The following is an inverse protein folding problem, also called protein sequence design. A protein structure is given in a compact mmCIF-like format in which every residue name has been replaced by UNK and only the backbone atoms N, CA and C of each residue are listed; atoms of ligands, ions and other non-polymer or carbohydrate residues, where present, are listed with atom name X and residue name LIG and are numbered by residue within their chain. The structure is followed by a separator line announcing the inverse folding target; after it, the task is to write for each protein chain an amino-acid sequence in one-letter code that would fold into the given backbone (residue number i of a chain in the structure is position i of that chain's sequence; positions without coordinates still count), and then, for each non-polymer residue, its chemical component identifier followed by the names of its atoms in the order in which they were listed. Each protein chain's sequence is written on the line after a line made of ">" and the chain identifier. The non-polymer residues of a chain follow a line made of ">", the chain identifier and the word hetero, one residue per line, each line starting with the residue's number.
data_IF_678202460438
#
_entry.id   IF_678202460438
#
_cell.length_a   1.000
_cell.length_b   1.000
_cell.length_c   1.000
_cell.angle_alpha   90.00
_cell.angle_beta   90.00
_cell.angle_gamma   90.00
#
_symmetry.space_group_name_H-M   'P 1'
#
loop_
_entity.id
_entity.type
_entity.pdbx_description
1 polymer ?
#
# COMPACT_ATOMS: atom_id res chain seq x y z
N UNK A 1 8.20 48.59 12.28
CA UNK A 1 7.56 48.39 13.87
C UNK A 1 7.56 46.50 13.95
N UNK A 2 9.00 46.23 14.41
CA UNK A 2 9.33 45.30 14.64
C UNK A 2 9.04 44.45 16.27
N UNK A 3 8.39 43.51 15.83
CA UNK A 3 8.12 42.55 17.21
C UNK A 3 8.69 41.30 17.08
N UNK A 4 9.89 41.26 18.45
CA UNK A 4 11.15 40.00 18.09
C UNK A 4 10.20 39.26 19.42
N UNK A 5 9.61 37.89 18.95
CA UNK A 5 8.81 36.82 19.87
C UNK A 5 10.13 35.65 20.23
N UNK A 6 10.64 35.65 21.58
CA UNK A 6 11.72 35.25 22.16
C UNK A 6 11.47 33.70 22.15
N UNK A 7 11.84 32.92 21.70
CA UNK A 7 11.87 31.47 21.85
C UNK A 7 12.02 30.06 23.68
N UNK A 8 11.70 30.53 24.22
CA UNK A 8 12.02 29.62 25.77
C UNK A 8 12.16 27.90 24.74
N UNK A 9 13.62 27.59 25.21
CA UNK A 9 13.29 26.07 25.28
C UNK A 9 13.63 25.74 26.57
N UNK A 10 12.62 24.42 26.80
CA UNK A 10 12.60 23.49 27.89
C UNK A 10 13.15 22.69 28.20
N UNK A 11 13.70 22.29 29.13
CA UNK A 11 14.38 21.22 29.05
C UNK A 11 13.92 20.49 30.28
N UNK A 12 13.41 19.06 29.46
CA UNK A 12 12.65 18.26 30.08
C UNK A 12 13.70 17.35 30.45
N UNK A 13 14.09 16.94 32.05
CA UNK A 13 14.64 15.46 32.50
C UNK A 13 14.22 14.32 32.13
N UNK A 14 15.67 13.80 31.84
CA UNK A 14 16.04 11.86 31.60
C UNK A 14 15.61 11.26 32.82
N UNK A 15 14.39 10.38 33.06
CA UNK A 15 14.53 9.23 34.44
C UNK A 15 15.11 8.36 33.72
N UNK A 16 15.90 7.60 34.48
CA UNK A 16 16.70 6.13 34.16
C UNK A 16 15.82 5.61 35.14
N UNK A 17 14.72 4.43 34.72
CA UNK A 17 14.55 3.18 35.03
C UNK A 17 15.81 1.90 35.28
N UNK A 18 16.33 1.89 36.53
CA UNK A 18 16.82 0.50 36.32
C UNK A 18 16.10 -0.65 36.86
N UNK A 19 15.74 -1.87 35.95
CA UNK A 19 15.78 -3.01 36.21
C UNK A 19 16.25 -3.93 36.69
N UNK A 20 16.26 -4.36 38.19
CA UNK A 20 16.79 -5.40 38.93
C UNK A 20 16.21 -6.31 38.81
N UNK A 21 17.51 -7.58 38.11
CA UNK A 21 16.95 -9.38 37.86
C UNK A 21 17.11 -9.87 39.23
N UNK A 22 16.19 -10.26 40.17
CA UNK A 22 16.63 -11.48 41.27
C UNK A 22 16.29 -12.43 40.91
N UNK A 23 17.83 -13.11 40.62
CA UNK A 23 17.81 -14.76 40.40
C UNK A 23 18.20 -15.22 41.57
N UNK A 24 17.51 -16.07 42.32
CA UNK A 24 17.58 -17.38 43.42
C UNK A 24 15.92 -18.56 42.92
N UNK A 25 16.57 -19.25 42.92
CA UNK A 25 17.18 -20.87 43.50
C UNK A 25 17.13 -21.29 43.39
N UNK A 26 18.18 -22.22 43.30
CA UNK A 26 18.28 -24.22 43.19
C UNK A 26 17.27 -24.73 44.53
N UNK A 27 16.88 -25.87 44.38
CA UNK A 27 16.01 -26.74 45.19
C UNK A 27 16.37 -28.20 44.27
N UNK A 28 17.26 -28.87 45.11
CA UNK A 28 17.66 -30.29 44.68
C UNK A 28 16.44 -31.29 44.97
N UNK A 29 15.85 -31.96 44.68
CA UNK A 29 15.18 -33.08 45.22
C UNK A 29 15.33 -34.33 44.19
N UNK A 30 15.97 -35.43 44.50
CA UNK A 30 16.41 -36.53 43.82
C UNK A 30 15.00 -37.55 43.58
N UNK A 31 14.18 -37.60 42.74
CA UNK A 31 13.28 -38.63 42.49
C UNK A 31 14.00 -39.36 41.54
N UNK A 32 13.34 -40.97 42.06
CA UNK A 32 13.66 -42.16 41.44
C UNK A 32 13.23 -42.24 39.68
N UNK A 33 13.86 -42.45 38.74
CA UNK A 33 13.45 -42.53 37.16
C UNK A 33 12.82 -44.56 37.15
N UNK A 34 11.44 -43.95 36.33
CA UNK A 34 10.51 -44.64 35.54
C UNK A 34 10.82 -43.93 34.02
N UNK A 35 11.81 -45.20 33.73
CA UNK A 35 11.99 -44.65 32.13
C UNK A 35 10.71 -44.94 31.73
N UNK A 36 10.22 -44.22 31.35
CA UNK A 36 8.82 -44.31 30.09
C UNK A 36 9.15 -43.75 29.28
N UNK A 37 9.43 -44.90 28.08
CA UNK A 37 10.27 -44.54 26.60
C UNK A 37 9.32 -44.16 25.55
N UNK A 38 9.33 -42.61 25.50
CA UNK A 38 8.71 -41.59 25.43
C UNK A 38 9.11 -41.61 23.62
N UNK A 39 7.91 -42.71 22.46
CA UNK A 39 8.45 -42.14 21.30
C UNK A 39 7.97 -41.04 20.62
N UNK A 40 9.20 -40.41 20.70
CA UNK A 40 9.03 -38.76 19.76
C UNK A 40 8.51 -39.18 18.47
N UNK A 41 7.76 -39.08 17.99
CA UNK A 41 7.60 -39.35 16.69
C UNK A 41 7.30 -37.90 16.30
N UNK A 42 8.54 -37.97 15.81
CA UNK A 42 9.34 -36.28 15.10
C UNK A 42 8.38 -36.37 13.68
N UNK A 43 6.81 -35.54 13.64
CA UNK A 43 6.25 -35.37 12.77
C UNK A 43 6.95 -34.09 12.23
N UNK A 44 7.43 -34.64 10.93
CA UNK A 44 8.36 -33.66 10.14
C UNK A 44 7.16 -33.08 9.17
N UNK A 45 7.04 -31.35 9.52
CA UNK A 45 6.28 -30.80 9.29
C UNK A 45 7.09 -30.05 8.22
N UNK A 46 6.75 -30.75 6.69
CA UNK A 46 7.46 -30.46 5.69
C UNK A 46 6.83 -28.74 5.42
N UNK A 47 7.49 -27.48 6.24
CA UNK A 47 7.64 -26.34 5.40
C UNK A 47 7.35 -25.92 4.05
N UNK A 48 6.21 -25.86 3.76
CA UNK A 48 5.86 -25.66 2.23
C UNK A 48 6.81 -24.38 1.88
N UNK A 49 7.38 -24.36 0.95
CA UNK A 49 8.29 -22.91 0.65
C UNK A 49 6.98 -22.11 -0.01
N UNK A 50 7.36 -21.02 0.73
CA UNK A 50 6.45 -19.91 0.08
C UNK A 50 6.04 -19.72 -0.91
N UNK A 51 4.88 -19.69 -1.23
CA UNK A 51 4.83 -19.08 -3.16
C UNK A 51 4.78 -18.00 -3.19
N UNK A 52 6.09 -18.07 -4.10
CA UNK A 52 6.51 -16.52 -4.59
C UNK A 52 5.33 -15.82 -5.50
N UNK A 53 4.15 -15.23 -5.37
CA UNK A 53 3.35 -14.25 -6.08
C UNK A 53 4.41 -13.52 -6.81
N UNK A 54 4.00 -13.78 -8.04
CA UNK A 54 4.37 -12.33 -9.39
C UNK A 54 3.35 -12.03 -10.33
N UNK A 55 4.22 -10.75 -10.63
CA UNK A 55 3.24 -9.92 -11.23
C UNK A 55 2.70 -10.01 -12.18
N UNK A 56 1.43 -9.98 -12.81
CA UNK A 56 1.27 -10.20 -14.19
C UNK A 56 0.26 -9.19 -14.86
N UNK A 57 1.05 -8.19 -15.62
CA UNK A 57 0.49 -6.82 -16.02
C UNK A 57 -0.63 -7.55 -16.81
N UNK A 58 -2.09 -6.68 -16.39
CA UNK A 58 -3.42 -6.73 -16.99
C UNK A 58 -3.30 -6.04 -18.12
N UNK A 59 -4.30 -6.52 -19.28
CA UNK A 59 -4.25 -6.35 -20.58
C UNK A 59 -4.55 -5.05 -20.88
N UNK A 60 -5.58 -4.36 -20.07
CA UNK A 60 -6.49 -3.16 -19.97
C UNK A 60 -6.76 -2.98 -18.70
N UNK A 61 -7.59 -1.68 -18.52
CA UNK A 61 -8.16 -1.52 -17.37
C UNK A 61 -9.50 -2.41 -17.03
N UNK A 62 -9.63 -3.12 -17.65
CA UNK A 62 -10.90 -4.25 -17.30
C UNK A 62 -10.58 -5.28 -16.79
N UNK A 63 -9.09 -5.77 -16.90
CA UNK A 63 -8.48 -6.53 -16.12
C UNK A 63 -8.01 -6.11 -15.00
N UNK A 64 -7.95 -4.73 -14.67
CA UNK A 64 -7.15 -4.26 -13.53
C UNK A 64 -7.51 -4.94 -12.24
N UNK A 65 -8.77 -4.63 -12.07
CA UNK A 65 -9.56 -5.32 -10.86
C UNK A 65 -10.46 -6.71 -11.09
N UNK A 66 -10.39 -7.13 -9.94
CA UNK A 66 -10.94 -8.68 -9.67
C UNK A 66 -13.00 -7.93 -9.71
N UNK A 67 -13.62 -9.29 -9.29
CA UNK A 67 -15.23 -8.84 -8.79
C UNK A 67 -15.10 -7.79 -7.84
N UNK A 68 -14.33 -8.12 -6.51
CA UNK A 68 -14.64 -7.40 -5.31
C UNK A 68 -14.10 -6.15 -5.45
N UNK A 69 -13.07 -5.78 -6.25
CA UNK A 69 -12.61 -4.28 -6.53
C UNK A 69 -13.61 -3.58 -7.39
N UNK A 70 -14.09 -4.26 -8.56
CA UNK A 70 -15.60 -3.52 -8.79
C UNK A 70 -16.51 -3.26 -8.92
N UNK A 71 -16.69 -4.19 -7.63
CA UNK A 71 -17.96 -3.94 -6.55
C UNK A 71 -17.65 -2.00 -5.76
N UNK A 72 -16.48 -2.39 -5.45
CA UNK A 72 -16.47 -1.21 -4.35
C UNK A 72 -16.71 0.32 -5.46
N UNK A 73 -16.03 0.29 -6.49
CA UNK A 73 -16.10 0.93 -7.85
C UNK A 73 -18.02 1.65 -8.30
N UNK A 74 -18.16 0.59 -8.30
CA UNK A 74 -20.05 0.17 -8.16
C UNK A 74 -20.78 0.96 -7.08
N UNK A 75 -20.11 0.32 -5.87
CA UNK A 75 -21.17 1.65 -4.78
C UNK A 75 -20.58 3.23 -4.67
N UNK A 76 -19.53 3.64 -5.42
CA UNK A 76 -18.81 5.02 -5.91
C UNK A 76 -20.10 5.69 -6.51
N UNK A 77 -20.85 4.96 -7.74
CA UNK A 77 -21.52 5.21 -8.91
C UNK A 77 -20.47 5.36 -9.62
N UNK A 78 -19.33 4.64 -9.86
CA UNK A 78 -18.26 5.42 -11.19
C UNK A 78 -17.79 4.28 -12.25
N UNK A 79 -17.80 4.53 -13.22
CA UNK A 79 -17.60 3.90 -14.74
C UNK A 79 -16.17 4.18 -15.10
N UNK A 80 -15.96 3.38 -15.79
CA UNK A 80 -14.35 3.25 -16.54
C UNK A 80 -14.55 4.56 -17.42
N UNK A 81 -13.78 5.72 -17.88
CA UNK A 81 -14.10 6.53 -18.62
C UNK A 81 -13.24 7.08 -19.14
N UNK A 82 -11.39 6.47 -19.30
CA UNK A 82 -10.35 6.72 -20.08
C UNK A 82 -9.11 5.64 -19.40
N UNK A 83 -8.16 5.61 -20.33
CA UNK A 83 -7.50 4.50 -20.28
C UNK A 83 -7.26 3.27 -21.33
N UNK A 84 -6.76 2.17 -21.70
CA UNK A 84 -6.77 1.30 -22.24
C UNK A 84 -7.90 0.37 -22.05
N UNK A 85 -8.64 0.05 -23.30
CA UNK A 85 -10.00 -0.47 -22.49
C UNK A 85 -11.30 -0.34 -22.23
N UNK A 86 -11.41 1.38 -22.04
CA UNK A 86 -12.57 2.39 -21.66
C UNK A 86 -13.32 2.66 -22.78
N UNK A 87 -14.56 2.70 -23.11
CA UNK A 87 -15.24 3.18 -24.04
C UNK A 87 -14.91 4.04 -25.21
N UNK A 88 -14.23 4.68 -25.03
CA UNK A 88 -13.41 6.03 -26.03
C UNK A 88 -11.99 5.50 -25.98
N UNK A 89 -11.40 4.77 -25.25
CA UNK A 89 -10.02 4.65 -24.96
C UNK A 89 -9.12 5.92 -25.32
N UNK A 90 -9.99 6.65 -24.57
CA UNK A 90 -9.02 8.13 -24.39
C UNK A 90 -8.29 7.99 -23.41
N UNK A 91 -6.57 8.74 -23.83
CA UNK A 91 -5.88 9.14 -22.40
C UNK A 91 -6.10 9.74 -21.31
N UNK A 92 -5.70 9.37 -20.17
CA UNK A 92 -6.28 10.02 -18.77
C UNK A 92 -6.17 11.42 -18.59
N UNK A 93 -4.44 11.55 -19.68
CA UNK A 93 -4.13 13.37 -19.22
C UNK A 93 -4.62 13.47 -21.26
N UNK A 94 -4.62 14.60 -21.56
CA UNK A 94 -4.71 14.87 -22.77
C UNK A 94 -3.36 15.33 -23.19
N UNK A 95 -2.29 15.76 -22.45
CA UNK A 95 -0.61 16.04 -22.41
C UNK A 95 -0.11 14.94 -21.51
N UNK A 96 0.49 14.16 -22.12
CA UNK A 96 1.57 13.30 -21.00
C UNK A 96 1.05 12.14 -20.74
N UNK A 97 1.51 11.77 -19.65
CA UNK A 97 1.85 10.46 -18.88
C UNK A 97 1.41 10.73 -17.88
N UNK A 98 0.79 9.27 -16.94
CA UNK A 98 0.44 9.19 -15.16
C UNK A 98 2.28 8.50 -15.19
N UNK A 99 2.65 8.86 -13.83
CA UNK A 99 3.77 7.75 -13.39
C UNK A 99 4.06 6.64 -13.89
N UNK A 100 2.98 5.68 -13.59
CA UNK A 100 2.59 4.49 -14.12
C UNK A 100 3.10 4.07 -15.67
N UNK A 101 2.50 4.47 -15.89
CA UNK A 101 3.05 4.48 -17.66
C UNK A 101 4.22 5.17 -18.53
N UNK A 102 4.66 6.06 -18.03
CA UNK A 102 6.45 6.37 -17.70
C UNK A 102 7.29 5.37 -17.97
N UNK A 103 6.95 4.40 -17.17
CA UNK A 103 7.37 3.52 -16.58
C UNK A 103 6.99 1.81 -17.42
N UNK A 104 5.94 2.34 -17.94
CA UNK A 104 5.14 0.81 -19.38
C UNK A 104 4.48 0.36 -18.24
N UNK A 105 3.87 1.01 -17.15
CA UNK A 105 2.76 0.53 -16.27
C UNK A 105 1.30 0.76 -17.40
N UNK A 106 0.24 0.88 -16.52
CA UNK A 106 -1.03 1.09 -17.22
C UNK A 106 -2.04 1.93 -16.00
N UNK A 107 -2.55 3.10 -16.72
CA UNK A 107 -3.47 3.61 -15.78
C UNK A 107 -4.97 3.93 -16.03
N UNK A 108 -5.84 3.71 -15.17
CA UNK A 108 -7.27 3.63 -15.42
C UNK A 108 -7.88 4.56 -14.54
N UNK A 109 -8.68 5.77 -15.00
CA UNK A 109 -10.06 6.49 -14.71
C UNK A 109 -10.98 5.95 -14.78
N UNK A 110 -11.90 6.23 -13.83
CA UNK A 110 -13.14 6.16 -13.50
C UNK A 110 -13.60 7.33 -12.67
N UNK A 111 -15.13 7.20 -12.91
CA UNK A 111 -16.18 8.80 -12.45
C UNK A 111 -17.13 8.55 -13.32
N UNK A 112 -18.03 9.52 -12.74
CA UNK A 112 -19.62 9.13 -12.54
C UNK A 112 -20.15 9.19 -14.14
N UNK A 113 -20.74 8.68 -14.86
CA UNK A 113 -20.59 9.83 -15.88
C UNK A 113 -20.99 10.98 -16.30
N UNK A 114 -20.27 12.19 -16.99
CA UNK A 114 -20.78 13.01 -17.57
C UNK A 114 -20.89 14.11 -16.09
N UNK A 115 -20.08 13.73 -15.08
CA UNK A 115 -19.52 14.29 -13.91
C UNK A 115 -17.98 14.55 -13.74
N UNK A 116 -17.37 13.67 -14.69
CA UNK A 116 -16.06 14.24 -14.42
C UNK A 116 -15.16 15.01 -14.15
N UNK A 117 -15.80 16.09 -14.42
CA UNK A 117 -15.22 17.89 -13.91
C UNK A 117 -15.04 18.07 -12.29
N UNK A 118 -16.49 17.32 -11.70
CA UNK A 118 -17.37 17.81 -10.24
C UNK A 118 -17.40 17.04 -9.53
N UNK A 119 -17.39 15.76 -9.73
CA UNK A 119 -17.60 14.57 -9.26
C UNK A 119 -16.34 13.68 -8.70
N UNK A 120 -16.81 12.32 -8.40
CA UNK A 120 -15.48 11.64 -7.50
C UNK A 120 -14.84 11.22 -9.01
N UNK A 121 -13.54 11.59 -8.77
CA UNK A 121 -12.37 10.87 -9.73
C UNK A 121 -11.70 10.02 -9.31
N UNK A 122 -11.08 8.66 -9.85
CA UNK A 122 -10.60 7.49 -9.34
C UNK A 122 -9.60 7.33 -10.50
N UNK A 123 -8.13 7.63 -9.98
CA UNK A 123 -7.42 6.93 -11.13
C UNK A 123 -6.60 5.95 -10.48
N UNK A 124 -6.45 4.38 -11.18
CA UNK A 124 -6.14 3.63 -10.45
C UNK A 124 -4.56 3.29 -11.46
N UNK A 125 -3.46 3.04 -11.21
CA UNK A 125 -2.41 2.74 -11.65
C UNK A 125 -1.99 1.23 -11.17
N UNK A 126 -0.83 0.67 -12.37
CA UNK A 126 -0.36 -0.84 -11.98
C UNK A 126 0.97 -0.70 -12.92
N UNK A 127 2.31 -0.88 -12.62
CA UNK A 127 3.46 -1.17 -13.17
C UNK A 127 4.57 -2.53 -12.43
N UNK A 128 5.02 -3.22 -13.74
CA UNK A 128 6.12 -3.86 -13.39
C UNK A 128 7.31 -3.07 -12.89
N UNK A 129 7.69 -3.57 -11.79
CA UNK A 129 9.09 -2.77 -10.90
C UNK A 129 10.10 -3.56 -11.52
N UNK A 130 11.18 -3.34 -11.92
CA UNK A 130 12.29 -4.46 -11.29
C UNK A 130 13.43 -3.33 -10.65
N UNK A 131 14.71 -4.16 -10.75
CA UNK A 131 15.98 -3.02 -9.39
C UNK A 131 16.45 -2.11 -10.40
N UNK A 132 16.18 -2.11 -12.49
CA UNK A 132 16.42 -1.47 -12.72
C UNK A 132 15.77 0.35 -12.65
N UNK A 133 14.43 -0.24 -12.78
CA UNK A 133 13.22 1.08 -12.49
C UNK A 133 12.99 1.34 -10.75
N UNK A 134 13.11 0.75 -9.81
CA UNK A 134 12.37 0.83 -8.33
C UNK A 134 13.19 1.96 -7.96
N UNK A 135 14.74 2.41 -7.92
CA UNK A 135 15.11 3.58 -7.13
C UNK A 135 14.32 4.57 -8.12
N UNK A 136 14.10 5.04 -9.35
CA UNK A 136 13.67 6.22 -10.19
C UNK A 136 11.97 6.64 -9.23
N UNK A 137 11.32 5.12 -9.34
CA UNK A 137 9.81 4.99 -8.37
C UNK A 137 9.85 5.32 -7.28
N UNK A 138 11.10 5.62 -5.98
CA UNK A 138 11.05 5.50 -5.06
C UNK A 138 11.28 7.46 -5.01
N UNK A 139 12.74 7.51 -6.24
CA UNK A 139 12.52 9.17 -6.03
C UNK A 139 11.55 9.47 -6.25
N UNK A 140 11.27 9.56 -7.29
CA UNK A 140 9.23 10.19 -7.75
C UNK A 140 8.51 10.54 -6.47
N UNK A 141 7.87 8.86 -5.75
CA UNK A 141 7.57 9.10 -4.92
C UNK A 141 7.86 9.84 -3.64
N UNK A 142 8.99 9.95 -3.35
CA UNK A 142 9.55 11.00 -2.27
C UNK A 142 9.43 12.19 -2.60
N UNK A 143 9.61 12.53 -4.03
CA UNK A 143 9.88 13.76 -4.43
C UNK A 143 8.42 14.86 -4.19
N UNK A 144 7.37 13.97 -4.48
CA UNK A 144 5.85 14.15 -4.11
C UNK A 144 5.48 14.68 -2.39
N UNK A 145 6.62 14.56 -1.77
CA UNK A 145 6.26 14.69 -0.21
C UNK A 145 4.74 13.53 0.87
N UNK A 146 4.76 12.65 0.11
CA UNK A 146 4.43 11.48 0.68
C UNK A 146 4.73 11.12 1.98
N UNK A 147 3.72 10.68 3.08
CA UNK A 147 4.04 9.81 4.19
C UNK A 147 4.39 8.26 3.77
N UNK A 148 5.41 7.83 4.30
CA UNK A 148 6.21 6.77 4.20
C UNK A 148 5.89 5.87 5.20
N UNK A 149 5.33 4.26 4.71
CA UNK A 149 5.01 3.79 5.31
C UNK A 149 5.69 2.03 5.08
N UNK A 150 5.14 1.02 5.79
CA UNK A 150 5.15 -0.65 5.23
C UNK A 150 4.12 -0.91 5.54
N UNK A 151 3.23 -1.95 4.41
CA UNK A 151 2.36 -3.62 5.12
C UNK A 151 3.07 -4.51 5.75
N UNK A 152 2.35 -4.67 6.20
CA UNK A 152 2.50 -6.12 6.77
C UNK A 152 3.52 -7.58 5.87
N UNK A 153 3.12 -7.30 4.76
CA UNK A 153 3.69 -8.11 3.75
C UNK A 153 5.33 -7.62 3.47
N UNK A 154 5.40 -6.17 3.68
CA UNK A 154 6.67 -5.86 3.28
C UNK A 154 6.43 -4.93 2.54
N UNK A 155 5.54 -4.14 1.99
CA UNK A 155 5.45 -3.50 0.37
C UNK A 155 5.60 -2.13 1.08
N UNK A 156 6.77 -1.56 0.28
CA UNK A 156 6.80 0.13 0.93
C UNK A 156 5.29 0.81 0.58
N UNK A 157 4.89 2.02 1.26
CA UNK A 157 4.05 2.35 0.94
C UNK A 157 3.80 4.13 1.06
N UNK A 158 3.71 4.94 0.36
CA UNK A 158 3.62 6.10 0.13
C UNK A 158 2.15 6.93 0.20
N UNK A 159 1.86 7.86 0.98
CA UNK A 159 0.77 7.70 1.15
C UNK A 159 0.16 9.43 1.65
N UNK A 160 -1.02 9.63 1.79
CA UNK A 160 -1.36 11.55 1.84
C UNK A 160 -3.47 11.05 1.85
N UNK A 161 -3.76 11.49 2.98
CA UNK A 161 -5.58 11.37 2.95
C UNK A 161 -5.62 12.61 1.85
N UNK A 162 -5.02 13.71 1.98
CA UNK A 162 -5.60 15.14 1.20
C UNK A 162 -6.75 15.24 2.16
N UNK A 163 -7.58 15.84 1.42
CA UNK A 163 -8.72 16.77 2.12
C UNK A 163 -9.90 16.82 1.35
N UNK A 164 -10.90 17.10 1.77
CA UNK A 164 -12.26 16.59 0.95
C UNK A 164 -13.18 17.54 -0.21
N UNK A 165 -12.05 18.44 -0.35
CA UNK A 165 -12.26 19.75 -1.02
C UNK A 165 -11.40 19.46 -2.08
N UNK A 166 -9.74 19.70 -2.00
CA UNK A 166 -8.77 19.77 -3.29
C UNK A 166 -7.75 19.09 -3.89
N UNK A 167 -7.50 18.72 -2.23
CA UNK A 167 -6.05 17.73 -2.11
C UNK A 167 -6.65 16.54 -2.23
N UNK A 168 -6.43 15.39 -3.13
CA UNK A 168 -6.81 14.20 -3.45
C UNK A 168 -5.90 13.14 -2.19
N UNK A 169 -6.68 11.96 -2.18
CA UNK A 169 -6.36 11.04 -0.99
C UNK A 169 -5.61 10.69 -2.21
N UNK A 170 -4.20 9.94 -1.73
CA UNK A 170 -3.12 9.59 -2.43
C UNK A 170 -2.87 8.28 -1.77
N UNK A 171 -2.99 6.92 -2.34
CA UNK A 171 -2.32 5.61 -1.73
C UNK A 171 -1.54 4.63 -2.75
N UNK A 172 -0.16 4.65 -2.50
CA UNK A 172 0.77 3.90 -3.42
C UNK A 172 1.29 2.69 -2.37
N UNK A 173 1.88 1.51 -3.18
CA UNK A 173 2.16 0.28 -2.29
C UNK A 173 3.18 -0.18 -3.54
N UNK A 174 4.44 -0.58 -2.91
CA UNK A 174 5.71 -0.63 -3.47
C UNK A 174 5.96 -2.02 -3.41
N UNK A 175 5.77 -2.99 -4.03
CA UNK A 175 6.37 -4.06 -3.64
C UNK A 175 7.67 -4.77 -4.45
N UNK A 176 8.14 -5.96 -4.21
CA UNK A 176 9.29 -6.22 -5.22
C UNK A 176 9.16 -6.00 -6.55
N UNK A 177 8.12 -6.38 -7.02
CA UNK A 177 8.39 -6.82 -8.53
C UNK A 177 6.91 -6.17 -9.12
N UNK A 178 6.15 -4.92 -8.29
CA UNK A 178 5.04 -4.20 -8.82
C UNK A 178 5.11 -3.21 -8.00
N UNK A 179 3.81 -1.78 -8.49
CA UNK A 179 3.53 -0.83 -7.78
C UNK A 179 2.64 -0.58 -8.25
N UNK A 180 1.43 -0.40 -7.46
CA UNK A 180 0.05 -0.15 -7.61
C UNK A 180 -0.10 0.75 -7.21
N UNK A 181 -0.98 2.31 -7.59
CA UNK A 181 -1.32 3.56 -7.05
C UNK A 181 -2.78 3.96 -7.42
N UNK A 182 -3.48 4.46 -6.16
CA UNK A 182 -4.86 5.07 -5.89
C UNK A 182 -4.33 6.33 -5.84
N UNK A 183 -5.26 7.07 -6.62
CA UNK A 183 -5.61 8.92 -6.39
C UNK A 183 -7.01 8.92 -6.71
N UNK A 184 -7.70 9.47 -5.52
CA UNK A 184 -9.03 9.71 -5.76
C UNK A 184 -9.26 11.07 -4.99
N UNK A 185 -10.24 11.44 -6.26
CA UNK A 185 -10.32 13.13 -5.72
C UNK A 185 -12.07 12.93 -5.38
N UNK A 186 -12.71 13.82 -4.71
CA UNK A 186 -12.58 14.25 -3.41
C UNK A 186 -11.37 13.69 -2.38
N UNK A 187 -10.31 14.16 -1.91
CA UNK A 187 -9.54 13.33 -1.21
C UNK A 187 -10.23 13.01 0.63
N UNK A 188 -9.81 13.01 1.47
CA UNK A 188 -10.17 12.90 2.81
C UNK A 188 -10.32 11.62 3.38
N UNK A 189 -10.23 10.99 4.71
CA UNK A 189 -9.93 9.88 5.37
C UNK A 189 -10.31 8.44 4.69
N UNK A 190 -11.93 8.74 3.97
CA UNK A 190 -12.89 7.20 3.43
C UNK A 190 -11.87 7.18 2.35
N UNK A 191 -11.85 8.41 1.30
CA UNK A 191 -11.71 7.70 -0.36
C UNK A 191 -9.62 7.73 -0.06
N UNK A 192 -9.04 7.87 1.02
CA UNK A 192 -7.74 6.70 1.70
C UNK A 192 -7.97 5.43 1.75
N UNK A 193 -8.98 5.36 2.59
CA UNK A 193 -9.67 4.08 2.88
C UNK A 193 -10.05 2.93 2.00
N UNK A 194 -10.61 3.62 0.99
CA UNK A 194 -11.07 3.29 -0.43
C UNK A 194 -9.57 2.74 -1.50
N UNK A 195 -8.92 3.85 -1.44
CA UNK A 195 -7.67 3.92 -2.01
C UNK A 195 -6.84 2.43 -1.79
N UNK A 196 -6.71 2.42 -0.15
CA UNK A 196 -6.40 1.15 0.32
C UNK A 196 -6.73 -0.01 -0.08
N UNK A 197 -8.13 -0.14 -0.42
CA UNK A 197 -9.01 -1.24 -0.57
C UNK A 197 -8.69 -1.65 -2.08
N UNK A 198 -8.93 -0.23 -3.25
CA UNK A 198 -8.83 -0.73 -4.37
C UNK A 198 -7.12 -1.18 -4.76
N UNK A 199 -6.05 -0.89 -3.95
CA UNK A 199 -5.07 -1.04 -4.47
C UNK A 199 -5.07 -2.71 -3.83
N UNK A 200 -5.60 -3.27 -2.97
CA UNK A 200 -5.22 -4.71 -2.53
C UNK A 200 -6.35 -5.33 -3.65
N UNK A 201 -7.22 -5.02 -3.82
CA UNK A 201 -7.89 -5.80 -4.97
C UNK A 201 -7.30 -5.76 -6.41
N UNK A 202 -6.67 -4.98 -6.53
CA UNK A 202 -5.56 -4.56 -8.11
C UNK A 202 -4.62 -5.64 -8.10
N UNK A 203 -3.83 -5.73 -6.51
CA UNK A 203 -3.05 -6.84 -6.42
C UNK A 203 -3.45 -8.15 -6.50
N UNK A 204 -4.12 -8.75 -5.72
CA UNK A 204 -5.18 -10.21 -5.94
C UNK A 204 -5.47 -10.44 -7.11
N UNK A 205 -5.65 -9.49 -8.34
CA UNK A 205 -6.43 -9.41 -9.30
C UNK A 205 -5.01 -9.81 -10.32
N UNK A 206 -3.84 -9.24 -10.11
CA UNK A 206 -2.59 -9.15 -11.00
C UNK A 206 -1.34 -10.09 -10.42
N UNK A 207 -1.61 -10.84 -9.48
CA UNK A 207 -0.68 -11.97 -8.74
C UNK A 207 -1.49 -12.87 -9.06
N UNK A 208 -0.12 -13.82 -9.55
CA UNK A 208 -0.52 -15.43 -9.67
C UNK A 208 0.70 -15.96 -9.02
#
# INVERSE_FOLDING_TARGET
>A
MTVSKSMRIQQGSLTAVSLVFLLAGCSTASDTLVMEEVVTVEETVEEEAPVELSYSRPSDCTALLNESGAALLETQGVELIAGPGSPSNDPIYVEGQTPEELVGGLSCLYAIPGEADTGINIILGTALVDDAIRPTVIDDLLAQQLNVGQTADGALTYWKWGDEVIVPAIHNSLYADSWYSALIQPGGRESYDLGVALVQEMRTATTQ
#
